data_IF_905331825882
#
_entry.id   IF_905331825882
#
_cell.length_a   1.000
_cell.length_b   1.000
_cell.length_c   1.000
_cell.angle_alpha   90.00
_cell.angle_beta   90.00
_cell.angle_gamma   90.00
#
_symmetry.space_group_name_H-M   'P 1'
#
loop_
_entity.id
_entity.type
_entity.pdbx_description
1 polymer ?
#
# COMPACT_ATOMS: atom_id res chain seq x y z
N UNK A 1 42.75 -61.49 19.75
CA UNK A 1 43.68 -62.75 20.34
C UNK A 1 44.83 -63.20 19.09
N UNK A 2 45.91 -63.15 20.03
CA UNK A 2 47.03 -63.87 19.02
C UNK A 2 47.56 -62.90 17.52
N UNK A 3 48.46 -62.51 17.71
CA UNK A 3 49.36 -62.25 17.60
C UNK A 3 50.57 -62.99 16.27
N UNK A 4 51.42 -62.02 16.10
CA UNK A 4 52.81 -62.70 15.63
C UNK A 4 53.35 -62.25 13.85
N UNK A 5 54.23 -61.97 13.49
CA UNK A 5 55.64 -61.02 13.65
C UNK A 5 56.29 -61.21 12.41
N UNK A 6 57.46 -59.97 12.85
CA UNK A 6 58.72 -59.98 12.12
C UNK A 6 58.68 -60.22 10.57
N UNK A 7 59.13 -59.30 9.57
CA UNK A 7 60.66 -58.71 9.43
C UNK A 7 61.20 -57.82 8.82
N UNK A 8 62.37 -57.56 9.20
CA UNK A 8 62.98 -56.26 9.04
C UNK A 8 63.74 -56.58 7.77
N UNK A 9 63.92 -55.05 7.23
CA UNK A 9 64.92 -55.54 6.03
C UNK A 9 65.28 -54.14 5.90
N UNK A 10 66.64 -53.49 6.31
CA UNK A 10 67.34 -52.65 6.24
C UNK A 10 67.61 -51.77 4.42
N UNK A 11 67.89 -50.63 4.94
CA UNK A 11 68.48 -49.16 3.26
C UNK A 11 69.34 -49.55 2.39
N UNK A 12 69.48 -48.65 1.75
CA UNK A 12 70.20 -47.31 1.72
C UNK A 12 69.81 -46.25 1.23
N UNK A 13 70.18 -45.43 1.74
CA UNK A 13 69.77 -43.57 0.83
C UNK A 13 70.32 -43.74 -0.28
N UNK A 14 69.13 -42.66 -0.76
CA UNK A 14 69.46 -42.02 -2.43
C UNK A 14 68.98 -40.56 -1.98
N UNK A 15 70.01 -39.63 -2.58
CA UNK A 15 69.78 -38.49 -2.24
C UNK A 15 68.86 -37.59 -2.99
N UNK A 16 67.59 -37.39 -2.21
CA UNK A 16 67.54 -36.34 -3.16
C UNK A 16 67.79 -35.12 -3.36
N UNK A 17 67.86 -34.43 -4.27
CA UNK A 17 68.61 -33.27 -4.92
C UNK A 17 67.40 -32.62 -5.01
N UNK A 18 67.15 -31.28 -3.67
CA UNK A 18 66.75 -30.25 -3.56
C UNK A 18 67.24 -29.44 -4.38
N UNK A 19 66.54 -29.57 -5.80
CA UNK A 19 66.49 -27.96 -6.75
C UNK A 19 65.60 -27.51 -6.60
N UNK A 20 65.40 -26.24 -5.39
CA UNK A 20 64.36 -25.83 -5.10
C UNK A 20 64.36 -24.48 -6.37
N UNK A 21 63.69 -24.03 -6.91
CA UNK A 21 63.27 -23.16 -8.04
C UNK A 21 63.04 -21.93 -6.76
N UNK A 22 63.72 -21.10 -6.50
CA UNK A 22 63.22 -19.98 -5.47
C UNK A 22 62.64 -19.00 -6.57
N UNK A 23 61.94 -19.26 -6.93
CA UNK A 23 61.40 -18.32 -8.00
C UNK A 23 59.80 -18.08 -8.67
N UNK A 24 58.92 -19.29 -7.79
CA UNK A 24 57.40 -19.07 -7.88
C UNK A 24 56.95 -18.59 -6.45
N UNK A 25 57.33 -17.77 -5.84
CA UNK A 25 56.33 -16.72 -4.06
C UNK A 25 55.65 -15.74 -4.84
N UNK A 26 55.94 -14.88 -6.38
CA UNK A 26 55.33 -13.97 -7.05
C UNK A 26 54.32 -14.31 -7.40
N UNK A 27 54.15 -15.67 -8.57
CA UNK A 27 52.69 -16.29 -8.79
C UNK A 27 51.51 -16.41 -8.04
N UNK A 28 52.07 -17.12 -6.48
CA UNK A 28 50.79 -17.23 -5.91
C UNK A 28 50.40 -16.02 -5.49
N UNK A 29 50.89 -14.84 -5.21
CA UNK A 29 50.42 -13.23 -4.63
C UNK A 29 49.46 -12.92 -5.52
N UNK A 30 50.22 -12.99 -6.96
CA UNK A 30 49.25 -12.24 -7.90
C UNK A 30 47.58 -13.46 -7.89
N UNK A 31 47.92 -14.84 -8.16
CA UNK A 31 46.47 -15.39 -8.16
C UNK A 31 46.03 -15.26 -7.19
N UNK A 32 45.95 -15.21 -5.91
CA UNK A 32 45.51 -14.98 -4.79
C UNK A 32 44.42 -13.24 -4.70
N UNK A 33 45.77 -12.38 -5.32
CA UNK A 33 45.30 -11.34 -5.64
C UNK A 33 44.03 -11.56 -6.49
N UNK A 34 44.11 -11.95 -7.61
CA UNK A 34 43.14 -12.15 -8.92
C UNK A 34 41.86 -12.96 -8.21
N UNK A 35 41.80 -13.96 -7.34
CA UNK A 35 41.30 -14.66 -6.74
C UNK A 35 39.62 -13.56 -6.05
N UNK A 36 40.70 -12.81 -5.22
CA UNK A 36 40.48 -11.62 -4.45
C UNK A 36 39.70 -10.67 -5.23
N UNK A 37 39.95 -10.20 -6.33
CA UNK A 37 39.10 -9.23 -7.09
C UNK A 37 38.10 -9.87 -7.99
N UNK A 38 38.36 -11.26 -8.43
CA UNK A 38 37.21 -12.07 -9.08
C UNK A 38 36.16 -12.04 -8.06
N UNK A 39 36.40 -12.73 -6.62
CA UNK A 39 35.42 -12.44 -5.56
C UNK A 39 34.32 -11.29 -5.59
N UNK A 40 35.36 -9.83 -5.43
CA UNK A 40 35.07 -8.76 -5.01
C UNK A 40 34.20 -8.59 -6.57
N UNK A 41 34.45 -8.38 -7.43
CA UNK A 41 33.45 -8.35 -9.01
C UNK A 41 32.35 -9.43 -9.20
N UNK A 42 32.57 -10.50 -8.90
CA UNK A 42 31.40 -11.57 -9.02
C UNK A 42 30.36 -11.86 -8.24
N UNK A 43 30.17 -10.89 -6.62
CA UNK A 43 29.21 -11.43 -5.90
C UNK A 43 28.39 -10.09 -5.64
N UNK A 44 28.76 -9.23 -6.93
CA UNK A 44 27.45 -7.90 -7.09
C UNK A 44 26.20 -8.23 -7.99
N UNK A 45 25.82 -9.69 -7.86
CA UNK A 45 24.75 -10.23 -8.17
C UNK A 45 23.93 -9.64 -7.43
N UNK A 46 23.76 -8.46 -8.00
CA UNK A 46 22.28 -7.74 -7.52
C UNK A 46 21.20 -8.48 -7.64
N UNK A 47 20.62 -9.35 -7.25
CA UNK A 47 19.16 -10.24 -6.75
C UNK A 47 18.13 -9.14 -6.79
N UNK A 48 17.86 -9.85 -7.65
CA UNK A 48 16.07 -8.27 -7.57
C UNK A 48 15.71 -7.93 -6.64
N UNK A 49 15.25 -6.81 -5.48
CA UNK A 49 15.01 -6.91 -4.65
C UNK A 49 13.52 -7.48 -4.22
N UNK A 50 13.31 -8.41 -3.36
CA UNK A 50 12.03 -9.14 -3.30
C UNK A 50 10.91 -7.93 -2.95
N UNK A 51 9.48 -8.01 -3.61
CA UNK A 51 8.72 -6.91 -3.38
C UNK A 51 8.04 -7.83 -2.11
N UNK A 52 7.41 -6.82 -1.22
CA UNK A 52 6.36 -6.90 -0.07
C UNK A 52 5.22 -8.27 -0.37
N UNK A 53 5.23 -8.43 -1.80
CA UNK A 53 4.05 -9.42 -2.11
C UNK A 53 4.73 -11.01 -2.52
N UNK A 54 5.85 -10.77 -2.60
CA UNK A 54 6.96 -11.88 -2.58
C UNK A 54 7.06 -12.38 -0.96
N UNK A 55 6.56 -11.68 -0.03
CA UNK A 55 6.97 -12.01 1.70
C UNK A 55 7.89 -11.40 1.77
N UNK A 56 8.92 -11.69 2.92
CA UNK A 56 10.01 -11.75 3.44
C UNK A 56 10.15 -10.70 4.85
N UNK A 57 11.52 -10.10 5.50
CA UNK A 57 11.03 -9.80 6.76
C UNK A 57 10.51 -8.29 6.95
N UNK A 58 10.29 -8.06 5.90
CA UNK A 58 9.31 -6.88 6.42
C UNK A 58 8.02 -6.85 6.12
N UNK A 59 7.37 -7.82 5.95
CA UNK A 59 5.93 -8.46 5.83
C UNK A 59 6.07 -9.27 7.25
N UNK A 60 6.86 -9.80 7.63
CA UNK A 60 6.95 -10.89 8.99
C UNK A 60 6.10 -10.69 9.94
N UNK A 61 5.88 -9.75 10.14
CA UNK A 61 4.85 -8.82 11.45
C UNK A 61 3.87 -8.65 10.71
N UNK A 62 3.47 -8.59 9.61
CA UNK A 62 2.18 -8.35 8.97
C UNK A 62 1.26 -9.65 8.88
N UNK A 63 -0.32 -9.43 9.04
CA UNK A 63 -0.72 -10.73 9.30
C UNK A 63 -2.11 -10.34 10.40
N UNK A 64 -3.03 -11.35 10.82
CA UNK A 64 -4.43 -11.05 11.76
C UNK A 64 -4.21 -10.52 12.62
N UNK A 65 -3.66 -9.74 12.83
CA UNK A 65 -3.29 -9.50 13.85
C UNK A 65 -3.69 -7.74 13.76
N UNK A 66 -2.59 -7.31 13.39
CA UNK A 66 -2.81 -5.88 12.00
C UNK A 66 -4.05 -5.61 11.98
N UNK A 67 -4.58 -7.02 11.02
CA UNK A 67 -6.14 -6.62 10.13
C UNK A 67 -6.91 -6.31 11.40
N UNK A 68 -7.13 -7.28 12.94
CA UNK A 68 -7.50 -7.10 13.73
C UNK A 68 -7.97 -5.69 14.32
N UNK A 69 -6.39 -5.35 14.76
CA UNK A 69 -6.33 -3.97 14.99
C UNK A 69 -6.81 -2.44 13.48
N UNK A 70 -6.88 -2.88 13.05
CA UNK A 70 -7.23 -1.97 11.72
C UNK A 70 -9.01 -1.83 11.68
N UNK A 71 -9.57 -3.57 12.09
CA UNK A 71 -10.90 -3.41 12.17
C UNK A 71 -11.27 -2.25 13.65
N UNK A 72 -10.67 -2.61 14.62
CA UNK A 72 -10.84 -2.46 16.15
C UNK A 72 -11.13 -0.54 15.93
N UNK A 73 -9.72 -0.11 15.30
CA UNK A 73 -9.38 1.20 14.93
C UNK A 73 -10.77 2.07 14.38
N UNK A 74 -11.44 1.27 13.14
CA UNK A 74 -12.35 1.66 12.67
C UNK A 74 -13.54 2.09 13.08
N UNK A 75 -13.84 0.82 13.77
CA UNK A 75 -15.07 0.80 14.84
C UNK A 75 -14.85 1.94 15.80
N UNK A 76 -13.42 1.83 16.50
CA UNK A 76 -13.67 3.43 16.95
C UNK A 76 -14.25 4.82 16.47
N UNK A 77 -13.21 4.78 15.40
CA UNK A 77 -13.34 6.00 14.76
C UNK A 77 -14.65 6.45 14.43
N UNK A 78 -15.31 5.33 13.79
CA UNK A 78 -16.90 5.50 13.76
C UNK A 78 -18.00 5.77 14.26
N UNK A 79 -17.90 4.91 16.03
CA UNK A 79 -18.42 5.43 17.13
C UNK A 79 -18.45 6.80 17.60
N UNK A 80 -17.16 7.21 17.73
CA UNK A 80 -16.46 8.27 17.71
C UNK A 80 -16.71 9.58 17.03
N UNK A 81 -16.90 9.48 15.79
CA UNK A 81 -17.33 10.22 14.88
C UNK A 81 -18.90 10.35 14.86
N UNK A 82 -19.78 9.56 15.11
CA UNK A 82 -21.46 9.18 15.30
C UNK A 82 -21.35 9.93 16.70
N UNK A 83 -20.82 9.72 17.77
CA UNK A 83 -20.45 9.89 19.13
C UNK A 83 -20.36 11.85 18.73
N UNK A 84 -19.92 12.49 18.58
CA UNK A 84 -19.71 13.59 18.33
C UNK A 84 -20.28 14.56 17.80
N UNK A 85 -21.21 13.82 16.40
CA UNK A 85 -22.34 14.10 15.88
C UNK A 85 -23.61 14.00 16.55
N UNK A 86 -24.13 13.49 17.66
CA UNK A 86 -25.32 13.08 18.50
C UNK A 86 -24.90 13.75 19.33
N UNK A 87 -23.84 14.16 20.01
CA UNK A 87 -23.58 14.85 21.69
C UNK A 87 -23.27 16.05 21.64
N UNK A 88 -22.41 16.73 20.60
CA UNK A 88 -22.03 18.11 20.31
C UNK A 88 -22.92 18.83 19.45
N UNK A 89 -23.27 18.44 18.68
CA UNK A 89 -24.36 19.03 17.95
C UNK A 89 -23.94 20.03 17.29
N UNK A 90 -24.53 21.25 16.53
CA UNK A 90 -23.97 22.24 16.05
C UNK A 90 -23.48 22.21 14.62
N UNK A 91 -22.66 23.67 14.38
CA UNK A 91 -22.38 23.81 12.76
C UNK A 91 -20.35 22.79 12.87
N UNK A 92 -19.95 22.81 13.97
CA UNK A 92 -18.90 22.42 14.17
C UNK A 92 -18.34 21.01 13.98
N UNK A 93 -20.32 20.63 14.49
CA UNK A 93 -20.08 18.56 14.98
C UNK A 93 -19.46 17.85 13.09
N UNK A 94 -19.81 18.13 11.65
CA UNK A 94 -19.40 17.43 11.19
C UNK A 94 -17.61 17.19 11.04
N UNK A 95 -16.72 18.71 11.36
CA UNK A 95 -16.06 18.75 11.10
C UNK A 95 -14.93 17.80 12.15
N UNK A 96 -15.58 17.72 13.33
CA UNK A 96 -14.95 17.32 14.82
C UNK A 96 -14.79 15.99 14.66
N UNK A 97 -16.21 15.10 13.69
CA UNK A 97 -16.47 14.36 13.92
C UNK A 97 -15.31 12.95 12.62
N UNK A 98 -14.82 14.34 11.39
CA UNK A 98 -14.06 14.10 10.51
C UNK A 98 -12.81 13.83 11.22
N UNK A 99 -12.95 14.79 11.77
CA UNK A 99 -11.46 14.90 13.15
C UNK A 99 -10.85 13.48 13.60
N UNK A 100 -12.19 13.09 14.43
CA UNK A 100 -11.96 12.00 14.94
C UNK A 100 -11.45 10.79 14.20
N UNK A 101 -12.41 10.35 12.94
CA UNK A 101 -12.15 9.57 12.26
C UNK A 101 -10.67 9.65 11.62
N UNK A 102 -9.94 11.13 11.44
CA UNK A 102 -9.04 10.81 10.84
C UNK A 102 -7.80 10.66 11.57
N UNK A 103 -8.14 11.01 13.34
CA UNK A 103 -6.98 10.60 14.15
C UNK A 103 -6.91 8.94 14.61
N UNK A 104 -8.12 8.43 14.56
CA UNK A 104 -8.62 6.98 14.31
C UNK A 104 -7.32 5.91 13.33
N UNK A 105 -7.73 6.57 12.01
CA UNK A 105 -7.10 6.42 10.98
C UNK A 105 -5.43 6.57 11.07
N UNK A 106 -4.92 7.40 11.44
CA UNK A 106 -3.74 7.73 11.58
C UNK A 106 -2.99 7.05 12.86
N UNK A 107 -3.61 6.93 13.71
CA UNK A 107 -2.92 6.28 14.45
C UNK A 107 -2.85 4.75 14.22
N UNK A 108 -3.74 3.91 13.64
CA UNK A 108 -3.76 2.90 13.33
C UNK A 108 -2.76 2.71 12.17
N UNK A 109 -2.44 3.22 11.32
CA UNK A 109 -1.60 3.45 10.36
C UNK A 109 -0.37 3.95 11.07
N UNK A 110 0.18 4.69 11.81
CA UNK A 110 1.32 4.61 12.42
C UNK A 110 1.66 3.83 13.01
N UNK A 111 1.21 3.01 14.09
CA UNK A 111 1.21 1.89 14.98
C UNK A 111 1.58 0.86 13.97
N UNK A 112 1.13 0.17 12.66
CA UNK A 112 1.43 -0.44 11.88
C UNK A 112 2.90 -0.30 11.14
N UNK A 113 3.07 1.33 10.43
CA UNK A 113 4.24 1.53 10.06
C UNK A 113 5.27 1.52 10.48
N UNK A 114 5.27 1.77 12.02
CA UNK A 114 6.44 1.94 13.31
C UNK A 114 6.88 0.48 13.50
N UNK A 115 5.64 -0.60 13.45
CA UNK A 115 6.05 -1.82 13.67
C UNK A 115 7.16 -2.06 12.26
N UNK A 116 6.67 -2.13 11.02
CA UNK A 116 7.41 -2.36 9.98
C UNK A 116 7.23 -1.45 8.98
N UNK A 117 7.93 -1.24 7.89
CA UNK A 117 7.43 -0.75 6.35
C UNK A 117 7.36 -1.80 5.35
N UNK A 118 6.45 -1.99 4.83
CA UNK A 118 6.86 -2.92 3.43
C UNK A 118 7.49 -2.73 2.49
N UNK A 119 8.09 -3.36 2.02
CA UNK A 119 9.51 -3.32 0.72
C UNK A 119 8.95 -2.84 -0.44
N UNK A 120 9.09 -1.66 -0.66
CA UNK A 120 8.47 -0.90 -1.75
C UNK A 120 7.20 -0.16 -2.21
N UNK A 121 6.18 -0.49 -1.26
CA UNK A 121 4.90 0.42 -0.73
C UNK A 121 4.76 1.16 -0.97
N UNK A 122 5.78 2.44 -0.59
CA UNK A 122 5.47 3.49 -0.74
C UNK A 122 6.48 4.11 -1.53
N UNK A 123 7.37 3.25 -2.69
CA UNK A 123 7.61 3.93 -3.65
C UNK A 123 7.04 4.60 -4.64
N UNK A 124 7.75 5.95 -4.87
CA UNK A 124 6.45 6.54 -6.16
C UNK A 124 7.54 5.98 -7.53
N UNK A 125 6.72 6.09 -8.43
CA UNK A 125 7.15 6.26 -9.65
C UNK A 125 6.26 7.22 -11.05
N UNK A 126 6.79 8.09 -11.77
CA UNK A 126 5.87 8.88 -12.85
C UNK A 126 4.93 7.83 -12.96
N UNK A 127 4.92 7.07 -13.49
CA UNK A 127 3.67 6.13 -14.08
C UNK A 127 2.91 6.07 -13.08
N UNK A 128 2.61 6.12 -11.77
CA UNK A 128 1.36 6.25 -11.08
C UNK A 128 0.83 7.70 -11.19
N UNK A 129 1.54 8.83 -11.45
CA UNK A 129 0.64 9.67 -12.07
C UNK A 129 -0.61 9.49 -13.44
N UNK A 130 0.11 8.59 -14.65
CA UNK A 130 -0.50 8.29 -15.01
C UNK A 130 -2.26 7.46 -14.87
N UNK A 131 -1.61 6.04 -14.22
CA UNK A 131 -2.74 5.63 -13.76
C UNK A 131 -3.91 6.09 -13.09
N UNK A 132 -2.96 6.83 -12.12
CA UNK A 132 -4.35 7.80 -11.12
C UNK A 132 -4.89 8.50 -11.89
N UNK A 133 -3.98 9.57 -13.11
CA UNK A 133 -4.92 10.40 -13.80
C UNK A 133 -5.92 9.64 -14.57
N UNK A 134 -5.65 8.75 -15.46
CA UNK A 134 -6.75 8.16 -16.41
C UNK A 134 -7.71 6.71 -15.84
N UNK A 135 -7.52 6.14 -14.78
CA UNK A 135 -8.62 5.16 -13.61
C UNK A 135 -9.19 6.46 -12.85
N UNK A 136 -9.04 7.73 -12.45
CA UNK A 136 -9.58 8.13 -11.39
C UNK A 136 -10.22 9.13 -12.19
N UNK A 137 -10.44 9.36 -13.43
CA UNK A 137 -10.99 10.18 -14.53
C UNK A 137 -12.47 8.94 -15.30
N UNK A 138 -11.68 7.76 -15.59
CA UNK A 138 -12.46 6.66 -16.09
C UNK A 138 -13.61 6.44 -14.87
N UNK A 139 -13.18 6.13 -13.44
CA UNK A 139 -14.15 6.35 -12.41
C UNK A 139 -14.74 7.39 -12.04
N UNK A 140 -14.39 8.26 -12.15
CA UNK A 140 -15.52 9.61 -12.27
C UNK A 140 -16.54 9.66 -13.35
N UNK A 141 -16.11 9.46 -14.60
CA UNK A 141 -17.17 9.16 -15.90
C UNK A 141 -18.33 7.78 -15.37
N UNK A 142 -17.88 7.03 -15.04
CA UNK A 142 -18.59 5.77 -14.59
C UNK A 142 -19.67 6.29 -13.35
N UNK A 143 -19.42 7.00 -12.12
CA UNK A 143 -19.71 7.25 -11.25
C UNK A 143 -21.15 8.06 -11.90
N UNK A 144 -20.64 8.75 -12.95
CA UNK A 144 -21.85 10.14 -13.42
C UNK A 144 -22.81 9.37 -14.13
N UNK A 145 -22.44 8.29 -14.93
CA UNK A 145 -23.66 7.35 -15.51
C UNK A 145 -24.03 6.75 -14.44
N UNK A 146 -23.58 5.89 -13.45
CA UNK A 146 -24.20 4.94 -12.48
C UNK A 146 -25.50 6.03 -11.81
N UNK A 147 -25.18 7.38 -11.58
CA UNK A 147 -26.19 8.10 -11.32
C UNK A 147 -27.38 8.73 -12.02
N UNK A 148 -27.16 8.63 -13.10
CA UNK A 148 -28.12 8.80 -14.25
C UNK A 148 -28.63 7.65 -14.11
N UNK A 149 -28.16 6.66 -13.85
CA UNK A 149 -28.82 5.21 -14.41
C UNK A 149 -29.83 5.16 -13.03
N UNK A 150 -29.53 5.64 -12.00
CA UNK A 150 -30.05 5.99 -10.69
C UNK A 150 -31.48 6.92 -10.37
N UNK A 151 -31.70 7.61 -11.66
CA UNK A 151 -32.82 8.76 -11.84
C UNK A 151 -32.16 9.85 -11.57
N UNK A 152 -30.93 10.48 -11.37
CA UNK A 152 -30.34 11.72 -11.44
C UNK A 152 -30.66 12.11 -12.82
N UNK A 153 -30.93 13.75 -12.73
CA UNK A 153 -30.95 14.82 -13.91
C UNK A 153 -29.79 14.90 -14.94
N UNK A 154 -28.97 14.37 -14.58
CA UNK A 154 -27.89 14.62 -15.37
C UNK A 154 -27.24 16.20 -15.71
N UNK A 155 -27.37 16.35 -14.73
CA UNK A 155 -26.97 17.92 -15.12
C UNK A 155 -25.63 17.75 -14.24
N UNK A 156 -25.12 19.12 -13.92
CA UNK A 156 -23.80 19.51 -13.51
C UNK A 156 -23.91 19.46 -11.78
N UNK A 157 -22.69 18.55 -11.47
CA UNK A 157 -23.04 18.65 -10.04
C UNK A 157 -22.86 20.17 -9.52
N UNK A 158 -23.22 20.86 -8.37
CA UNK A 158 -23.28 22.23 -7.64
C UNK A 158 -23.36 22.03 -6.42
N UNK A 159 -22.66 23.13 -5.54
CA UNK A 159 -22.93 22.91 -4.10
C UNK A 159 -24.43 23.77 -3.92
N UNK A 160 -24.89 23.47 -2.86
CA UNK A 160 -25.81 24.30 -2.19
C UNK A 160 -25.52 26.09 -1.79
N UNK A 161 -25.83 26.91 -3.18
CA UNK A 161 -25.41 28.47 -3.05
C UNK A 161 -26.35 29.27 -3.30
N UNK A 162 -26.46 30.73 -2.57
CA UNK A 162 -27.09 31.54 -3.33
C UNK A 162 -26.24 32.46 -3.78
N UNK A 163 -27.19 32.89 -5.20
CA UNK A 163 -26.53 33.46 -6.24
C UNK A 163 -24.89 33.35 -6.55
N UNK A 164 -24.68 31.57 -6.84
CA UNK A 164 -23.23 30.84 -7.33
C UNK A 164 -22.12 30.85 -6.47
N UNK A 165 -22.49 31.90 -4.60
CA UNK A 165 -21.36 32.16 -4.53
C UNK A 165 -20.73 30.52 -3.97
N UNK A 166 -19.31 30.00 -3.56
CA UNK A 166 -19.09 29.12 -2.85
C UNK A 166 -18.89 28.98 -1.25
N UNK A 167 -19.29 28.15 -0.57
CA UNK A 167 -19.12 28.15 0.95
C UNK A 167 -18.07 28.62 1.22
N UNK A 168 -17.99 29.65 2.41
CA UNK A 168 -16.82 30.20 3.40
C UNK A 168 -16.10 29.01 3.53
N UNK A 169 -16.39 27.80 3.54
CA UNK A 169 -15.41 26.29 4.48
C UNK A 169 -14.61 25.71 3.30
N UNK A 170 -15.04 26.06 1.45
CA UNK A 170 -14.84 25.51 0.35
C UNK A 170 -13.62 25.05 0.15
N UNK A 171 -12.57 25.73 0.32
CA UNK A 171 -11.06 25.87 0.60
C UNK A 171 -10.67 24.46 1.31
N UNK A 172 -11.66 24.32 2.65
CA UNK A 172 -10.64 23.42 3.53
C UNK A 172 -11.43 22.18 3.41
N UNK A 173 -13.08 22.25 3.57
CA UNK A 173 -13.85 21.03 3.82
C UNK A 173 -13.74 20.34 2.48
N UNK A 174 -13.82 20.90 1.15
CA UNK A 174 -14.24 20.19 -0.35
C UNK A 174 -12.90 20.12 -0.76
N UNK A 175 -11.66 20.94 -0.96
CA UNK A 175 -10.70 21.17 -1.83
C UNK A 175 -9.51 20.09 -0.77
N UNK A 176 -9.56 20.86 0.35
CA UNK A 176 -8.44 20.05 1.34
C UNK A 176 -8.38 19.00 1.69
N UNK A 177 -9.57 18.84 2.76
CA UNK A 177 -9.88 17.52 3.12
C UNK A 177 -10.55 16.32 2.29
N UNK A 178 -11.76 16.55 1.73
CA UNK A 178 -12.07 15.47 0.57
C UNK A 178 -11.35 15.17 -0.32
N UNK A 179 -10.43 15.80 -1.12
CA UNK A 179 -9.93 15.95 -2.36
C UNK A 179 -8.26 15.01 -1.86
N UNK A 180 -7.44 15.66 -1.11
CA UNK A 180 -6.51 15.55 -0.28
C UNK A 180 -6.55 14.69 0.91
N UNK A 181 -6.68 15.15 2.39
CA UNK A 181 -6.37 14.59 3.51
C UNK A 181 -7.08 13.36 3.57
N UNK A 182 -8.66 13.35 3.54
CA UNK A 182 -9.22 12.09 3.44
C UNK A 182 -8.79 10.92 2.34
N UNK A 183 -8.67 10.88 0.78
CA UNK A 183 -8.27 10.24 0.18
C UNK A 183 -6.41 9.20 0.54
N UNK A 184 -5.80 10.35 1.03
CA UNK A 184 -4.53 10.25 1.56
C UNK A 184 -4.77 9.00 2.81
N UNK A 185 -5.48 9.41 3.54
CA UNK A 185 -5.66 8.68 5.04
C UNK A 185 -6.56 7.48 4.65
N UNK A 186 -7.67 7.46 3.91
CA UNK A 186 -7.71 6.14 3.77
C UNK A 186 -7.26 5.17 2.97
N UNK A 187 -6.85 6.08 1.70
CA UNK A 187 -5.63 5.07 0.87
C UNK A 187 -4.76 4.18 1.69
N UNK A 188 -3.87 4.63 2.41
CA UNK A 188 -2.94 4.39 3.80
C UNK A 188 -3.66 3.39 4.95
N UNK A 189 -4.71 3.63 4.77
CA UNK A 189 -5.35 2.55 5.81
C UNK A 189 -5.82 1.54 5.36
N UNK A 190 -7.12 1.52 4.34
CA UNK A 190 -7.70 0.58 3.76
C UNK A 190 -6.51 -0.71 2.67
N UNK A 191 -5.63 0.54 2.13
CA UNK A 191 -5.21 -0.20 1.15
C UNK A 191 -3.40 -0.54 1.53
N UNK A 192 -2.90 0.63 2.39
CA UNK A 192 -1.82 -0.14 2.96
C UNK A 192 -1.71 -0.19 3.95
N UNK A 193 -2.24 -0.51 5.04
CA UNK A 193 -2.65 -1.40 6.09
C UNK A 193 -3.53 -2.36 6.07
N UNK A 194 -4.70 -2.70 5.54
CA UNK A 194 -5.71 -3.91 5.98
C UNK A 194 -5.28 -4.58 4.86
N UNK A 195 -5.06 -4.16 3.40
CA UNK A 195 -4.74 -4.83 2.06
C UNK A 195 -3.66 -5.62 2.59
N UNK A 196 -2.86 -5.10 3.07
CA UNK A 196 -1.47 -5.79 2.78
C UNK A 196 -1.42 -6.59 4.03
N UNK A 197 -1.98 -6.05 5.23
CA UNK A 197 -2.17 -7.01 6.54
C UNK A 197 -3.33 -8.60 5.96
N UNK A 198 -4.39 -8.71 5.07
CA UNK A 198 -5.25 -9.62 5.00
C UNK A 198 -4.37 -10.31 3.72
N UNK A 199 -3.82 -9.75 2.80
CA UNK A 199 -2.90 -10.52 1.59
C UNK A 199 -1.93 -11.20 2.18
N UNK A 200 -0.90 -10.31 3.20
CA UNK A 200 -0.02 -11.52 3.78
C UNK A 200 -0.06 -12.47 4.90
N UNK A 201 -1.29 -12.48 5.81
CA UNK A 201 -1.99 -13.57 6.40
C UNK A 201 -2.18 -14.77 5.71
N UNK A 202 -3.24 -14.14 4.66
CA UNK A 202 -3.95 -15.43 3.49
C UNK A 202 -2.96 -15.97 3.07
N UNK A 203 -1.79 -15.35 2.33
CA UNK A 203 -0.67 -15.83 1.47
C UNK A 203 -0.18 -16.89 2.03
N UNK A 204 0.06 -16.99 3.18
CA UNK A 204 0.58 -17.88 4.39
C UNK A 204 -0.06 -19.26 4.38
N UNK A 205 -1.36 -19.30 4.18
CA UNK A 205 -2.17 -19.87 4.41
C UNK A 205 -2.94 -20.74 3.22
N UNK A 206 -2.86 -19.92 1.94
CA UNK A 206 -3.68 -20.14 0.79
C UNK A 206 -2.97 -19.79 -0.14
N UNK A 207 -1.71 -19.30 -0.06
CA UNK A 207 -0.84 -19.45 -1.71
C UNK A 207 -1.40 -17.56 -2.06
N UNK A 208 -0.83 -17.47 -2.95
CA UNK A 208 -1.00 -15.92 -3.75
C UNK A 208 -2.32 -15.82 -4.51
N UNK A 209 -2.61 -16.39 -5.06
CA UNK A 209 -3.96 -15.83 -5.86
C UNK A 209 -5.25 -15.56 -4.89
N UNK A 210 -5.32 -16.74 -3.91
CA UNK A 210 -6.44 -16.82 -2.70
C UNK A 210 -6.21 -15.54 -2.07
N UNK A 211 -4.51 -14.82 -1.90
CA UNK A 211 -4.78 -13.80 -1.15
C UNK A 211 -4.87 -12.51 -1.86
N UNK A 212 -4.39 -12.52 -3.28
CA UNK A 212 -4.73 -11.32 -4.03
C UNK A 212 -6.30 -11.31 -3.78
N UNK A 213 -7.21 -11.85 -4.06
CA UNK A 213 -8.87 -12.15 -4.31
C UNK A 213 -9.33 -11.78 -2.98
N UNK A 214 -8.97 -12.23 -1.55
CA UNK A 214 -9.46 -12.11 -0.27
C UNK A 214 -9.19 -10.77 0.11
N UNK A 215 -7.49 -10.35 -0.24
CA UNK A 215 -6.94 -9.58 0.75
C UNK A 215 -7.99 -8.04 -0.61
N UNK A 216 -8.05 -7.94 -1.56
CA UNK A 216 -9.40 -7.17 -2.33
C UNK A 216 -10.48 -7.14 -1.99
N UNK A 217 -11.46 -8.03 -2.00
CA UNK A 217 -12.73 -8.04 -1.47
C UNK A 217 -12.70 -7.52 0.10
N UNK A 218 -12.18 -8.07 0.89
CA UNK A 218 -12.12 -7.14 2.53
C UNK A 218 -11.57 -5.87 2.27
N UNK A 219 -10.79 -5.66 1.84
CA UNK A 219 -10.26 -3.91 1.76
C UNK A 219 -11.46 -2.95 1.19
N UNK A 220 -12.07 -3.46 -0.42
CA UNK A 220 -13.42 -3.13 -0.67
C UNK A 220 -14.01 -2.82 0.04
N UNK A 221 -14.73 -4.53 0.73
CA UNK A 221 -15.76 -4.23 1.65
C UNK A 221 -15.61 -3.49 2.89
N UNK A 222 -14.74 -3.31 3.31
CA UNK A 222 -14.57 -2.74 4.72
C UNK A 222 -14.28 -0.92 4.41
N UNK A 223 -13.92 -0.69 3.25
CA UNK A 223 -14.00 1.19 2.57
C UNK A 223 -15.75 0.89 2.59
N UNK A 224 -16.44 0.33 1.55
CA UNK A 224 -18.01 0.66 1.35
C UNK A 224 -18.68 0.19 2.79
N UNK A 225 -18.41 -0.76 3.67
CA UNK A 225 -19.06 -0.52 4.91
C UNK A 225 -18.99 0.60 5.89
N UNK A 226 -17.73 1.26 5.64
CA UNK A 226 -17.18 2.36 6.45
C UNK A 226 -18.36 3.36 6.14
N UNK A 227 -18.65 3.97 4.66
CA UNK A 227 -19.00 4.89 4.63
C UNK A 227 -20.45 4.31 4.74
N UNK A 228 -20.82 3.38 4.55
CA UNK A 228 -22.29 2.95 4.75
C UNK A 228 -22.55 3.08 6.13
N UNK A 229 -21.81 3.39 7.12
CA UNK A 229 -22.13 3.23 8.75
C UNK A 229 -22.12 4.89 8.80
N UNK A 230 -21.54 5.52 7.88
CA UNK A 230 -21.21 7.10 8.07
C UNK A 230 -22.61 7.84 7.45
N UNK A 231 -22.82 7.57 6.51
CA UNK A 231 -24.02 7.75 5.84
C UNK A 231 -25.41 6.55 5.07
N UNK A 232 -26.10 7.13 5.16
CA UNK A 232 -26.77 6.22 4.22
C UNK A 232 -26.71 6.39 2.16
N UNK A 233 -26.52 4.74 2.26
CA UNK A 233 -26.19 5.30 0.54
C UNK A 233 -26.89 3.92 -0.35
N UNK A 234 -27.64 5.61 -1.47
CA UNK A 234 -28.04 4.52 -2.70
C UNK A 234 -27.23 3.52 -3.31
N UNK A 235 -27.81 2.81 -4.36
CA UNK A 235 -27.49 1.80 -4.68
C UNK A 235 -26.03 2.05 -5.63
N UNK A 236 -26.06 3.04 -6.75
CA UNK A 236 -25.55 3.85 -7.05
C UNK A 236 -23.99 4.11 -6.75
N UNK A 237 -24.49 4.97 -5.35
CA UNK A 237 -23.40 5.16 -4.66
C UNK A 237 -22.46 3.95 -4.05
N UNK A 238 -23.19 2.50 -3.41
CA UNK A 238 -22.42 1.33 -3.16
C UNK A 238 -21.41 0.93 -4.14
N UNK A 239 -22.17 1.21 -5.74
CA UNK A 239 -21.22 0.43 -6.85
C UNK A 239 -20.38 1.63 -7.22
N UNK A 240 -20.14 2.61 -7.26
CA UNK A 240 -19.35 3.76 -6.92
C UNK A 240 -17.73 3.63 -6.15
N UNK A 241 -18.45 3.16 -4.95
CA UNK A 241 -17.84 3.11 -3.78
C UNK A 241 -17.06 1.60 -3.87
N UNK A 242 -17.57 0.42 -4.46
CA UNK A 242 -16.98 -0.63 -4.75
C UNK A 242 -16.25 -0.89 -5.57
N UNK A 243 -16.21 0.00 -6.96
CA UNK A 243 -15.10 0.38 -8.02
C UNK A 243 -14.10 0.75 -7.56
N UNK A 244 -14.17 2.17 -7.14
CA UNK A 244 -13.29 2.79 -6.54
C UNK A 244 -12.28 1.72 -5.67
N UNK A 245 -12.95 1.69 -4.01
CA UNK A 245 -12.43 0.17 -3.45
C UNK A 245 -11.97 -0.44 -4.36
N UNK A 246 -11.92 -1.67 -5.26
CA UNK A 246 -11.76 -2.31 -6.31
C UNK A 246 -10.49 -1.92 -7.40
N UNK A 247 -10.88 -1.39 -7.73
CA UNK A 247 -9.29 -0.26 -9.05
C UNK A 247 -8.40 -0.17 -7.89
N UNK A 248 -8.47 0.73 -6.33
CA UNK A 248 -7.21 1.06 -5.46
C UNK A 248 -6.94 0.05 -5.13
N UNK A 249 -7.44 -1.36 -4.77
CA UNK A 249 -7.01 -2.58 -4.32
C UNK A 249 -6.01 -3.15 -5.44
N UNK A 250 -6.53 -3.43 -6.67
CA UNK A 250 -6.09 -3.77 -7.84
C UNK A 250 -4.81 -3.47 -7.94
N UNK A 251 -4.66 -2.15 -8.23
CA UNK A 251 -3.43 -0.87 -8.60
C UNK A 251 -2.09 -1.42 -7.39
N UNK A 252 -2.91 -1.50 -6.09
CA UNK A 252 -1.95 -1.47 -5.22
C UNK A 252 -1.45 -3.16 -5.39
N UNK A 253 -2.09 -3.99 -5.87
CA UNK A 253 -1.97 -5.58 -5.34
C UNK A 253 -0.51 -5.97 -7.07
N UNK A 254 -1.35 -5.25 -8.06
CA UNK A 254 -0.83 -5.47 -9.68
C UNK A 254 0.76 -4.69 -9.14
N UNK A 255 0.72 -3.39 -9.08
CA UNK A 255 1.98 -2.71 -8.99
C UNK A 255 2.83 -2.78 -7.46
N UNK A 256 2.51 -3.31 -6.79
CA UNK A 256 3.28 -3.57 -5.28
C UNK A 256 3.51 -1.84 -5.01
N UNK A 257 2.91 -1.43 -4.99
CA UNK A 257 3.23 0.41 -4.76
C UNK A 257 1.56 1.41 -4.17
N UNK A 258 1.41 2.47 -3.08
CA UNK A 258 0.26 2.78 -2.86
C UNK A 258 -0.12 3.84 -3.59
N UNK A 259 0.59 4.53 -4.19
CA UNK A 259 1.04 5.79 -5.06
C UNK A 259 -0.33 6.14 -5.88
N UNK A 260 -0.20 4.61 -6.94
CA UNK A 260 -1.60 5.14 -7.63
C UNK A 260 -2.75 4.97 -6.92
N UNK A 261 -2.67 4.06 -6.34
CA UNK A 261 -4.21 3.96 -5.99
C UNK A 261 -4.54 5.89 -5.14
N UNK A 262 -3.75 5.96 -4.61
CA UNK A 262 -3.47 7.24 -4.10
C UNK A 262 -4.45 8.68 -4.81
N UNK A 263 -3.39 8.46 -6.22
CA UNK A 263 -3.49 9.85 -6.88
C UNK A 263 -4.96 9.14 -7.69
N UNK A 264 -5.40 8.12 -7.87
CA UNK A 264 -6.64 7.52 -8.54
C UNK A 264 -7.87 8.07 -7.60
N UNK A 265 -7.69 8.40 -6.42
CA UNK A 265 -8.49 8.32 -5.61
C UNK A 265 -8.68 9.90 -5.36
N UNK A 266 -7.82 10.97 -5.53
CA UNK A 266 -7.29 12.00 -5.12
C UNK A 266 -8.29 12.75 -6.71
N UNK A 267 -7.75 12.06 -7.82
CA UNK A 267 -8.31 12.84 -8.88
C UNK A 267 -9.59 12.47 -8.66
N UNK A 268 -10.36 10.96 -8.76
CA UNK A 268 -11.75 11.14 -8.46
C UNK A 268 -11.83 12.06 -7.63
N UNK A 269 -11.80 12.64 -6.67
CA UNK A 269 -12.63 13.14 -5.59
C UNK A 269 -12.21 14.97 -6.20
N UNK A 270 -10.83 14.74 -6.60
CA UNK A 270 -10.73 16.28 -7.00
C UNK A 270 -11.53 16.45 -8.16
N UNK A 271 -12.22 16.30 -9.39
CA UNK A 271 -13.22 15.90 -10.53
C UNK A 271 -14.27 16.21 -10.14
N UNK A 272 -14.86 15.64 -9.15
CA UNK A 272 -15.98 16.15 -8.17
C UNK A 272 -16.05 17.53 -8.18
N UNK A 273 -15.19 18.20 -7.13
CA UNK A 273 -14.62 18.92 -6.61
C UNK A 273 -14.84 19.84 -7.79
N UNK A 274 -14.61 19.87 -8.94
CA UNK A 274 -13.55 20.67 -9.78
C UNK A 274 -15.23 20.96 -10.84
N UNK A 275 -16.12 19.57 -11.14
CA UNK A 275 -17.04 20.41 -11.37
C UNK A 275 -18.62 20.70 -10.82
N UNK A 276 -18.62 20.56 -9.66
CA UNK A 276 -19.17 20.94 -8.40
C UNK A 276 -19.02 22.98 -8.57
N UNK A 277 -17.89 22.90 -8.22
CA UNK A 277 -17.49 24.48 -8.38
C UNK A 277 -17.86 24.82 -9.67
N UNK A 278 -17.55 24.59 -10.59
CA UNK A 278 -18.05 25.00 -12.25
C UNK A 278 -19.85 25.35 -12.31
N UNK A 279 -20.31 24.27 -11.89
CA UNK A 279 -21.60 24.36 -11.62
C UNK A 279 -22.18 25.36 -10.70
N UNK A 280 -21.66 25.20 -9.51
CA UNK A 280 -22.29 26.39 -8.80
C UNK A 280 -21.57 28.06 -9.09
N UNK A 281 -20.77 28.07 -10.27
CA UNK A 281 -20.55 29.28 -10.50
C UNK A 281 -21.36 30.04 -11.72
N UNK A 282 -21.30 28.94 -12.53
CA UNK A 282 -22.32 28.65 -13.53
C UNK A 282 -23.76 28.74 -13.44
N UNK A 283 -24.15 28.54 -12.08
CA UNK A 283 -25.82 28.76 -12.19
C UNK A 283 -25.64 30.56 -11.44
N UNK A 284 -24.81 31.16 -11.30
CA UNK A 284 -24.92 32.73 -10.67
C UNK A 284 -25.62 33.56 -11.67
#
# INVERSE_FOLDING_TARGET
MSESIHASSSTPASGIVIDEPLDDFDDESARSAERRRRRRRGDGSSRPRRTWREGGTSVQRWGWELAGWAVLALGIGVLGATGVTEIIGGGSAPLLAQVVLWVAFAAAIVAAFVRSVPRGLLRFRPVDLLFGLVLGGILRLVQGWLEMRAGGDGGWPSYPSLGGSLPSSWLFDDLLSDVVISPVLEELFFRGLVLVAVYTAVRRLAGREVAMFAAAIVSTGLFVVAHALLAPLAWDAVASLALVGLTASLLVLLTGRLWPAVLAHVVYNGLWVAMATLGTLLAA
#
